data_IF_985636436433
#
_entry.id   IF_985636436433
#
_cell.length_a   1.000
_cell.length_b   1.000
_cell.length_c   1.000
_cell.angle_alpha   90.00
_cell.angle_beta   90.00
_cell.angle_gamma   90.00
#
_symmetry.space_group_name_H-M   'P 1'
#
loop_
_entity.id
_entity.type
_entity.pdbx_description
1 polymer ?
#
# COMPACT_ATOMS: atom_id res chain seq x y z
N UNK A 1 -2.65 -18.55 2.58
CA UNK A 1 -2.40 -17.25 1.76
C UNK A 1 -1.91 -17.55 -0.07
N UNK A 2 -2.17 -17.29 -1.01
CA UNK A 2 -1.36 -17.06 -2.04
C UNK A 2 -0.88 -15.48 -1.80
N UNK A 3 0.49 -15.65 -2.95
CA UNK A 3 1.62 -14.18 -2.88
C UNK A 3 1.65 -14.32 -4.40
N UNK A 4 1.97 -12.97 -4.98
CA UNK A 4 2.36 -12.88 -6.22
C UNK A 4 3.25 -12.05 -6.13
N UNK A 5 4.61 -12.12 -6.68
CA UNK A 5 5.99 -11.26 -6.77
C UNK A 5 6.02 -11.27 -7.78
N UNK A 6 6.88 -9.66 -7.76
CA UNK A 6 7.03 -9.02 -9.04
C UNK A 6 8.77 -8.19 -8.53
N UNK A 7 9.53 -8.58 -9.54
CA UNK A 7 10.85 -7.87 -9.42
C UNK A 7 11.26 -7.52 -10.89
N UNK A 8 12.58 -6.86 -10.36
CA UNK A 8 12.73 -5.59 -12.29
C UNK A 8 11.79 -5.14 -12.08
N UNK A 9 10.93 -4.71 -11.45
CA UNK A 9 10.02 -3.13 -11.93
C UNK A 9 10.64 -2.26 -12.13
N UNK A 10 10.46 -1.55 -13.54
CA UNK A 10 11.34 -0.37 -13.86
C UNK A 10 11.31 0.73 -12.85
N UNK A 11 12.39 1.65 -12.67
CA UNK A 11 13.03 2.67 -11.85
C UNK A 11 11.90 3.63 -11.66
N UNK A 12 11.31 4.22 -12.89
CA UNK A 12 10.23 5.14 -12.86
C UNK A 12 8.98 4.81 -12.34
N UNK A 13 8.61 3.44 -12.26
CA UNK A 13 7.24 3.04 -11.37
C UNK A 13 7.96 2.97 -9.42
N UNK A 14 8.60 2.39 -9.43
CA UNK A 14 9.48 2.66 -7.89
C UNK A 14 9.49 4.02 -7.30
N UNK A 15 9.73 4.77 -8.02
CA UNK A 15 9.94 6.50 -7.27
C UNK A 15 9.27 7.23 -8.01
N UNK A 16 8.37 6.41 -8.18
CA UNK A 16 6.52 6.81 -8.08
C UNK A 16 6.38 6.95 -6.48
N UNK A 17 6.45 5.67 -5.68
CA UNK A 17 5.76 5.36 -4.20
C UNK A 17 6.56 7.15 -3.32
N UNK A 18 5.59 7.79 -2.91
CA UNK A 18 5.68 8.88 -2.09
C UNK A 18 5.77 8.14 -0.57
N UNK A 19 6.47 9.29 0.14
CA UNK A 19 6.55 9.41 1.87
C UNK A 19 4.86 9.23 2.24
N UNK A 20 4.66 8.68 3.38
CA UNK A 20 3.24 8.33 3.58
C UNK A 20 3.06 9.60 5.01
N UNK A 21 2.13 10.50 4.66
CA UNK A 21 1.85 11.26 6.30
C UNK A 21 0.67 11.69 6.09
N UNK A 22 -0.50 11.08 5.15
CA UNK A 22 -1.82 10.93 5.61
C UNK A 22 -2.24 10.07 4.71
N UNK A 23 -3.97 9.71 4.85
CA UNK A 23 -4.78 9.26 4.10
C UNK A 23 -4.68 9.05 2.23
N UNK A 24 -4.01 10.38 1.88
CA UNK A 24 -4.08 10.99 0.28
C UNK A 24 -2.56 9.76 -0.19
N UNK A 25 -1.71 10.48 1.15
CA UNK A 25 -0.42 9.40 0.49
C UNK A 25 -0.54 8.29 0.46
N UNK A 26 -1.10 7.77 0.94
CA UNK A 26 -1.31 6.34 1.43
C UNK A 26 -2.36 5.58 0.29
N UNK A 27 -3.54 6.14 -0.24
CA UNK A 27 -4.01 5.97 -1.29
C UNK A 27 -3.37 6.32 -2.50
N UNK A 28 -2.98 6.96 -2.95
CA UNK A 28 -1.87 7.64 -4.07
C UNK A 28 -0.77 5.85 -4.14
N UNK A 29 0.05 5.79 -3.31
CA UNK A 29 0.96 4.97 -3.36
C UNK A 29 0.20 3.60 -3.37
N UNK A 30 -1.08 2.83 -3.03
CA UNK A 30 -2.34 2.47 -3.30
C UNK A 30 -2.60 2.10 -5.36
N UNK A 31 -2.46 3.31 -5.79
CA UNK A 31 -3.36 3.37 -6.78
C UNK A 31 -1.68 2.92 -7.70
N UNK A 32 -0.70 3.49 -7.62
CA UNK A 32 0.86 3.43 -7.86
C UNK A 32 0.92 2.06 -8.28
N UNK A 33 1.01 1.28 -6.83
CA UNK A 33 0.64 -0.22 -6.89
C UNK A 33 -0.51 -1.03 -7.92
N UNK A 34 -1.05 -0.65 -7.68
CA UNK A 34 -2.29 -1.37 -8.55
C UNK A 34 -1.81 -0.91 -10.07
N UNK A 35 -1.30 0.05 -10.36
CA UNK A 35 -0.56 0.66 -11.81
C UNK A 35 0.09 -0.16 -12.56
N UNK A 36 1.22 -0.56 -11.30
CA UNK A 36 2.28 -1.17 -11.40
C UNK A 36 2.08 -2.83 -11.83
N UNK A 37 0.97 -3.51 -10.98
CA UNK A 37 0.55 -4.64 -11.75
C UNK A 37 -0.39 -4.88 -12.66
N UNK A 38 -1.14 -3.73 -13.09
CA UNK A 38 -1.58 -3.69 -14.30
C UNK A 38 -1.14 -3.39 -15.95
N UNK A 39 0.55 -2.91 -15.44
CA UNK A 39 1.33 -2.48 -16.61
C UNK A 39 3.28 -3.74 -16.70
N UNK A 40 2.92 -4.16 -15.20
CA UNK A 40 4.07 -4.78 -15.54
C UNK A 40 4.10 -6.59 -15.02
N UNK A 41 2.87 -7.04 -15.77
CA UNK A 41 2.62 -8.63 -15.40
C UNK A 41 3.83 -9.36 -16.10
N UNK A 42 4.24 -9.10 -16.83
CA UNK A 42 5.82 -9.75 -17.41
C UNK A 42 6.82 -9.32 -16.57
N UNK A 43 6.80 -8.97 -15.08
CA UNK A 43 7.69 -8.96 -14.49
C UNK A 43 7.78 -10.15 -13.49
N UNK A 44 6.24 -10.13 -13.50
CA UNK A 44 5.52 -11.47 -12.03
C UNK A 44 6.79 -12.64 -12.14
N UNK A 45 7.03 -12.83 -11.30
CA UNK A 45 8.27 -14.06 -10.95
C UNK A 45 7.38 -15.36 -9.93
N UNK A 46 7.58 -16.17 -10.32
CA UNK A 46 7.57 -17.18 -9.29
C UNK A 46 8.56 -17.40 -8.19
N UNK A 47 8.56 -17.81 -6.78
CA UNK A 47 9.33 -17.78 -5.77
C UNK A 47 9.97 -19.42 -6.10
N UNK A 48 10.99 -19.03 -6.79
CA UNK A 48 12.38 -20.55 -6.58
C UNK A 48 13.17 -21.27 -5.23
N UNK A 49 12.88 -19.84 -4.46
CA UNK A 49 13.67 -20.62 -2.73
C UNK A 49 13.67 -19.64 -1.76
N UNK A 50 13.42 -20.09 -0.90
CA UNK A 50 13.75 -19.10 0.40
C UNK A 50 14.33 -17.98 -0.03
N UNK A 51 15.21 -17.55 -0.56
CA UNK A 51 15.95 -16.14 -0.54
C UNK A 51 15.94 -15.58 -2.54
N UNK A 52 14.70 -15.43 -3.07
CA UNK A 52 14.66 -14.63 -4.11
C UNK A 52 13.64 -13.29 -3.66
N UNK A 53 14.14 -12.57 -4.25
CA UNK A 53 14.34 -10.81 -4.58
C UNK A 53 13.14 -10.40 -5.43
N UNK A 54 12.42 -9.33 -4.67
CA UNK A 54 11.16 -8.57 -4.77
C UNK A 54 11.20 -7.33 -4.64
N UNK A 55 9.82 -6.05 -5.82
CA UNK A 55 10.55 -5.47 -5.25
C UNK A 55 8.97 -4.91 -4.88
N UNK A 56 7.86 -5.60 -5.87
CA UNK A 56 6.50 -5.66 -4.76
C UNK A 56 5.63 -6.76 -4.64
N UNK A 57 5.16 -7.10 -4.12
CA UNK A 57 4.04 -8.35 -3.49
C UNK A 57 2.42 -8.13 -3.38
N UNK A 58 1.99 -9.11 -4.22
CA UNK A 58 0.89 -8.36 -3.85
C UNK A 58 0.49 -9.85 -2.83
N UNK A 59 -0.79 -10.06 -2.01
CA UNK A 59 -1.02 -10.88 -0.79
C UNK A 59 -2.37 -10.64 -1.08
N UNK A 60 -3.07 -12.50 -1.29
CA UNK A 60 -4.44 -12.21 -1.30
C UNK A 60 -4.70 -13.63 -0.61
N UNK A 61 -5.54 -13.20 0.39
CA UNK A 61 -5.56 -14.45 1.46
C UNK A 61 -6.98 -14.09 2.38
N UNK A 62 -6.38 -13.83 3.46
CA UNK A 62 -7.20 -13.25 5.20
C UNK A 62 -7.12 -11.69 4.89
N UNK A 63 -5.67 -11.28 4.50
CA UNK A 63 -5.06 -10.36 4.80
C UNK A 63 -4.91 -9.45 3.62
N UNK A 64 -5.56 -8.97 2.77
CA UNK A 64 -5.10 -8.62 1.32
C UNK A 64 -4.27 -7.22 1.15
N UNK A 65 -3.06 -7.26 1.11
CA UNK A 65 -2.21 -6.05 1.09
C UNK A 65 -1.41 -5.79 0.30
N UNK A 66 -0.70 -4.91 -0.46
CA UNK A 66 0.65 -4.72 -0.84
C UNK A 66 1.85 -4.73 0.18
N UNK A 67 2.74 -5.29 -0.59
CA UNK A 67 4.18 -5.05 0.16
C UNK A 67 5.38 -4.52 -0.80
N UNK A 68 6.00 -3.59 -0.28
CA UNK A 68 7.03 -2.70 -1.30
C UNK A 68 8.01 -2.94 -0.54
N UNK A 69 8.92 -3.74 -1.39
CA UNK A 69 10.71 -3.59 -0.65
C UNK A 69 11.22 -2.14 -1.01
N UNK A 70 12.17 -1.53 -0.16
CA UNK A 70 12.79 -0.08 -0.64
C UNK A 70 14.16 -1.05 0.13
N UNK A 71 15.24 -0.14 -0.29
CA UNK A 71 16.70 -0.16 0.20
C UNK A 71 16.97 -0.49 1.70
N UNK A 72 15.84 0.29 2.63
CA UNK A 72 15.84 0.10 4.06
C UNK A 72 14.98 -0.57 4.67
N UNK A 73 14.27 -1.21 3.92
CA UNK A 73 13.35 -2.42 4.29
C UNK A 73 12.17 -2.26 3.60
N UNK A 74 11.07 -2.21 4.03
CA UNK A 74 9.80 -2.17 3.70
C UNK A 74 8.33 -1.77 3.90
N UNK A 75 7.63 -1.06 3.40
CA UNK A 75 6.28 -0.51 3.35
C UNK A 75 5.16 -1.33 3.08
N UNK A 76 3.64 -1.43 3.79
CA UNK A 76 3.03 -2.56 3.28
C UNK A 76 1.49 -1.42 3.74
N UNK A 77 0.51 -1.99 2.54
CA UNK A 77 -0.74 -0.71 2.67
C UNK A 77 -1.86 -2.40 2.41
N UNK A 78 -3.08 -1.75 3.10
CA UNK A 78 -4.29 -2.67 2.82
C UNK A 78 -4.22 -2.71 1.21
N UNK A 79 -5.42 -3.41 0.62
CA UNK A 79 -6.03 -3.25 -0.72
C UNK A 79 -7.53 -3.07 -0.61
N UNK A 80 -7.65 -1.77 -1.11
CA UNK A 80 -9.77 -1.20 -0.71
C UNK A 80 -10.10 -2.05 -1.73
N UNK A 81 -9.71 -2.87 -2.45
CA UNK A 81 -10.03 -2.57 -3.69
C UNK A 81 -10.37 -4.46 -3.82
N UNK A 82 -11.06 -5.17 -4.45
CA UNK A 82 -11.57 -6.85 -4.92
C UNK A 82 -10.70 -6.70 -5.73
N UNK A 83 -9.71 -7.97 -5.11
CA UNK A 83 -8.33 -8.66 -5.57
C UNK A 83 -8.98 -9.82 -6.70
N UNK A 84 -9.12 -9.95 -8.03
CA UNK A 84 -9.41 -10.55 -9.19
C UNK A 84 -8.19 -11.15 -9.66
N UNK A 85 -8.16 -12.98 -9.49
CA UNK A 85 -6.97 -13.64 -9.61
C UNK A 85 -7.74 -14.62 -11.09
N UNK A 86 -6.96 -14.22 -12.39
CA UNK A 86 -7.96 -14.77 -13.71
C UNK A 86 -6.31 -15.40 -14.24
N UNK A 87 -6.26 -16.68 -14.78
CA UNK A 87 -5.05 -17.55 -15.12
C UNK A 87 -3.75 -17.01 -14.98
N UNK A 88 -3.90 -16.81 -13.34
CA UNK A 88 -2.77 -16.49 -12.75
C UNK A 88 -2.20 -14.68 -12.85
N UNK A 89 -3.70 -14.09 -13.35
CA UNK A 89 -3.05 -12.63 -13.54
C UNK A 89 -3.45 -12.15 -12.43
N UNK A 90 -3.13 -11.12 -11.88
CA UNK A 90 -3.85 -10.44 -10.60
C UNK A 90 -4.22 -8.39 -11.22
N UNK A 91 -5.68 -8.54 -10.96
CA UNK A 91 -6.13 -7.29 -11.28
C UNK A 91 -7.26 -7.02 -9.95
N UNK A 92 -7.33 -5.91 -10.19
CA UNK A 92 -8.60 -5.08 -8.86
C UNK A 92 -9.75 -4.23 -9.89
N UNK A 93 -10.87 -4.39 -8.84
CA UNK A 93 -12.49 -3.89 -9.21
C UNK A 93 -12.19 -2.92 -8.04
N UNK A 94 -13.13 -2.19 -8.52
CA UNK A 94 -14.18 -1.11 -7.63
C UNK A 94 -15.14 -1.83 -7.03
N UNK A 95 -15.71 -2.17 -6.14
CA UNK A 95 -17.03 -2.71 -5.49
C UNK A 95 -17.99 -1.40 -5.69
N UNK A 96 -17.72 -0.46 -5.42
CA UNK A 96 -18.54 1.07 -5.34
C UNK A 96 -18.79 1.59 -6.69
N UNK A 97 -18.12 1.57 -7.72
CA UNK A 97 -18.02 1.79 -9.16
C UNK A 97 -18.23 0.57 -10.04
N UNK A 98 -18.66 -0.28 -9.56
CA UNK A 98 -18.55 -1.72 -10.05
C UNK A 98 -17.89 -2.08 -11.56
N UNK A 99 -16.74 -1.55 -11.44
CA UNK A 99 -15.89 -1.32 -12.50
C UNK A 99 -14.17 -1.84 -12.20
N UNK A 100 -13.28 -2.04 -13.31
CA UNK A 100 -12.15 -2.73 -13.32
C UNK A 100 -11.02 -1.02 -12.84
N UNK A 101 -10.39 -1.07 -11.92
CA UNK A 101 -8.91 0.04 -11.43
C UNK A 101 -8.40 -0.23 -13.06
N UNK A 102 -8.58 0.35 -13.66
CA UNK A 102 -7.33 0.39 -14.85
C UNK A 102 -7.11 2.03 -14.70
N UNK A 103 -6.35 2.14 -16.03
CA UNK A 103 -5.48 3.63 -15.87
C UNK A 103 -6.65 4.80 -15.81
N UNK A 104 -7.51 4.49 -16.31
CA UNK A 104 -8.72 5.72 -16.26
C UNK A 104 -9.17 6.32 -15.00
N UNK A 105 -9.93 4.92 -14.10
CA UNK A 105 -9.94 5.63 -12.74
C UNK A 105 -8.86 5.86 -12.23
N UNK A 106 -7.65 4.92 -12.28
CA UNK A 106 -6.34 5.45 -11.36
C UNK A 106 -6.04 7.02 -11.74
N UNK A 107 -5.89 7.93 -12.84
CA UNK A 107 -5.78 9.15 -12.80
C UNK A 107 -6.83 9.63 -13.12
N UNK A 108 -8.42 9.22 -12.61
CA UNK A 108 -9.09 10.16 -11.98
C UNK A 108 -8.84 10.29 -10.76
N UNK A 109 -8.36 8.97 -10.29
CA UNK A 109 -8.02 9.29 -8.59
C UNK A 109 -7.25 9.76 -7.89
N UNK A 110 -6.10 9.92 -8.94
CA UNK A 110 -4.61 11.03 -8.96
C UNK A 110 -4.79 12.06 -9.08
N UNK A 111 -5.96 12.78 -10.09
CA UNK A 111 -6.23 13.92 -10.25
C UNK A 111 -7.06 14.70 -8.66
N UNK A 112 -8.25 13.42 -7.98
CA UNK A 112 -8.70 13.90 -6.97
C UNK A 112 -7.84 14.25 -6.05
N UNK A 113 -6.53 13.43 -5.61
CA UNK A 113 -5.40 13.94 -4.74
C UNK A 113 -4.89 15.24 -5.15
N UNK A 114 -4.53 15.23 -6.36
CA UNK A 114 -3.54 16.75 -6.81
C UNK A 114 -4.60 17.60 -6.25
N UNK A 115 -5.91 18.03 -6.49
CA UNK A 115 -6.78 19.03 -6.78
C UNK A 115 -7.20 18.95 -5.13
N UNK A 116 -7.06 18.14 -4.00
CA UNK A 116 -7.24 18.19 -2.62
C UNK A 116 -6.37 18.80 -2.00
N UNK A 117 -4.70 18.35 -2.93
CA UNK A 117 -3.21 19.03 -1.87
C UNK A 117 -3.08 20.54 -2.47
N UNK A 118 -3.72 20.77 -3.66
CA UNK A 118 -3.44 22.09 -3.84
C UNK A 118 -3.89 23.95 -3.28
N UNK A 119 -5.45 22.96 -2.83
CA UNK A 119 -6.19 23.92 -2.91
C UNK A 119 -7.20 23.84 -1.27
N UNK A 120 -7.91 25.06 -0.88
CA UNK A 120 -8.31 24.86 0.34
C UNK A 120 -9.92 24.01 -0.03
N UNK A 121 -9.47 22.51 -0.25
CA UNK A 121 -10.24 22.14 -1.05
C UNK A 121 -11.88 22.05 -0.62
N UNK A 122 -12.55 21.99 -1.44
CA UNK A 122 -14.26 21.23 -1.41
C UNK A 122 -14.60 20.70 -1.93
N UNK A 123 -15.84 20.00 -1.43
CA UNK A 123 -16.71 19.25 -2.67
C UNK A 123 -16.60 19.50 -3.75
N UNK A 124 -16.99 20.56 -4.53
CA UNK A 124 -17.20 20.81 -5.15
C UNK A 124 -15.90 21.05 -6.16
N UNK A 125 -14.53 21.88 -5.83
CA UNK A 125 -13.98 21.69 -6.71
C UNK A 125 -13.23 20.45 -7.16
N UNK A 126 -13.19 19.62 -6.39
CA UNK A 126 -12.67 18.11 -6.75
C UNK A 126 -14.03 17.76 -8.11
N UNK A 127 -15.28 17.93 -7.50
CA UNK A 127 -15.87 17.21 -8.75
C UNK A 127 -15.91 18.16 -10.04
N UNK A 128 -15.76 19.33 -9.99
CA UNK A 128 -15.79 20.11 -11.32
C UNK A 128 -14.16 19.98 -11.49
N UNK A 129 -13.23 19.84 -11.34
CA UNK A 129 -12.08 19.30 -11.87
C UNK A 129 -12.13 18.33 -12.65
N UNK A 130 -12.92 17.31 -11.74
CA UNK A 130 -13.06 15.84 -12.95
C UNK A 130 -13.81 15.69 -14.21
N UNK A 131 -14.76 16.98 -13.97
CA UNK A 131 -16.06 17.15 -15.46
C UNK A 131 -14.72 17.62 -16.29
N UNK A 132 -13.87 19.03 -15.92
CA UNK A 132 -13.25 19.75 -16.69
C UNK A 132 -11.96 19.04 -17.59
N UNK A 133 -11.27 18.29 -16.71
CA UNK A 133 -9.83 17.48 -17.28
C UNK A 133 -10.22 15.99 -17.30
N UNK A 134 -11.32 15.35 -17.59
CA UNK A 134 -12.04 13.88 -18.07
C UNK A 134 -13.03 13.91 -18.70
N UNK A 135 -13.60 15.55 -18.78
CA UNK A 135 -14.80 15.11 -19.72
C UNK A 135 -16.27 14.53 -19.14
N UNK A 136 -16.11 14.06 -18.06
CA UNK A 136 -17.00 13.73 -17.58
C UNK A 136 -18.54 14.03 -17.15
N UNK A 137 -19.69 13.70 -17.65
CA UNK A 137 -21.28 14.17 -16.90
C UNK A 137 -20.97 14.40 -15.61
N UNK A 138 -21.71 15.50 -14.74
CA UNK A 138 -21.77 16.37 -13.74
C UNK A 138 -22.13 14.91 -12.41
N UNK A 139 -23.10 14.20 -13.11
CA UNK A 139 -23.30 12.37 -12.40
C UNK A 139 -22.06 12.09 -12.22
N UNK A 140 -21.68 11.85 -13.04
CA UNK A 140 -20.81 10.66 -13.02
C UNK A 140 -19.46 11.15 -12.17
N UNK A 141 -18.87 12.49 -12.27
CA UNK A 141 -17.87 13.05 -11.45
C UNK A 141 -18.63 13.00 -9.97
N UNK A 142 -19.62 13.08 -9.92
CA UNK A 142 -19.87 12.98 -8.11
C UNK A 142 -20.11 11.45 -7.92
N UNK A 143 -20.33 10.52 -8.90
CA UNK A 143 -20.18 9.16 -8.51
C UNK A 143 -18.89 8.67 -8.17
N UNK A 144 -17.59 9.06 -8.69
CA UNK A 144 -16.86 9.07 -8.97
C UNK A 144 -15.66 9.62 -7.40
N UNK A 145 -16.45 10.69 -7.66
CA UNK A 145 -16.27 11.67 -6.04
C UNK A 145 -16.56 10.58 -4.73
N UNK A 146 -17.63 10.23 -4.70
CA UNK A 146 -18.20 9.28 -3.57
C UNK A 146 -17.76 7.80 -3.31
N UNK A 147 -16.82 7.49 -4.91
CA UNK A 147 -15.80 6.28 -4.79
C UNK A 147 -14.86 6.76 -3.83
N UNK A 148 -14.55 8.02 -4.02
CA UNK A 148 -12.66 8.56 -3.93
C UNK A 148 -12.93 8.85 -2.03
N UNK A 149 -14.34 9.51 -1.92
CA UNK A 149 -14.56 9.75 -0.77
C UNK A 149 -14.37 8.54 0.75
N UNK A 150 -15.48 7.66 -0.22
CA UNK A 150 -15.16 6.44 0.78
C UNK A 150 -14.02 5.54 1.01
N UNK A 151 -13.11 5.44 0.08
CA UNK A 151 -11.92 5.17 -0.16
C UNK A 151 -11.14 5.64 0.97
N UNK A 152 -10.76 7.23 0.92
CA UNK A 152 -10.54 8.10 2.32
C UNK A 152 -10.92 8.08 3.81
N UNK A 153 -12.22 7.49 3.65
CA UNK A 153 -12.88 6.94 5.31
C UNK A 153 -12.81 5.33 5.39
N UNK A 154 -12.19 4.60 4.92
CA UNK A 154 -11.33 3.40 5.44
C UNK A 154 -10.20 3.31 6.16
N UNK A 155 -9.97 2.26 6.69
CA UNK A 155 -8.75 1.68 7.48
C UNK A 155 -7.92 1.01 5.91
N UNK A 156 -6.70 1.92 5.56
CA UNK A 156 -5.62 1.74 4.66
C UNK A 156 -4.62 0.89 5.54
N UNK A 157 -4.85 0.19 6.58
CA UNK A 157 -3.71 -0.49 7.22
C UNK A 157 -2.21 -0.33 7.09
N UNK A 158 -1.46 1.19 6.94
CA UNK A 158 -0.42 0.90 6.86
C UNK A 158 0.71 1.00 7.82
N UNK A 159 1.44 0.20 7.91
CA UNK A 159 3.19 0.08 8.42
C UNK A 159 4.05 -0.24 7.99
N UNK A 160 5.40 0.40 8.28
CA UNK A 160 6.62 0.09 7.21
C UNK A 160 7.33 -0.78 8.71
N UNK A 161 8.42 -0.99 7.55
CA UNK A 161 9.52 -1.71 8.58
C UNK A 161 11.22 -0.90 8.22
N UNK A 162 11.63 -0.20 9.28
CA UNK A 162 12.96 0.60 8.70
C UNK A 162 14.43 0.12 9.69
N UNK A 163 15.26 0.11 8.36
CA UNK A 163 16.94 -0.52 8.84
C UNK A 163 17.29 1.33 9.19
N UNK A 164 17.10 1.71 10.01
CA UNK A 164 17.41 3.60 10.19
C UNK A 164 18.85 3.03 11.11
N UNK A 165 19.80 2.90 10.58
CA UNK A 165 21.58 3.09 11.53
C UNK A 165 21.56 4.63 11.62
N UNK A 166 20.75 5.38 11.00
CA UNK A 166 21.58 6.90 11.00
C UNK A 166 20.86 7.32 12.67
N UNK A 167 19.74 7.02 13.14
CA UNK A 167 18.86 7.88 14.03
C UNK A 167 18.94 6.44 14.87
N UNK A 168 19.72 5.25 15.07
CA UNK A 168 19.51 4.68 16.26
C UNK A 168 19.68 5.14 17.36
N UNK A 169 19.48 5.60 18.55
CA UNK A 169 19.17 5.37 19.65
C UNK A 169 18.77 4.35 20.50
N UNK A 170 19.55 3.49 20.54
CA UNK A 170 19.47 1.68 21.58
C UNK A 170 17.70 1.73 21.71
N UNK A 171 17.52 2.06 22.84
CA UNK A 171 15.77 1.28 23.57
C UNK A 171 14.90 2.55 22.74
N UNK A 172 15.58 3.82 22.92
CA UNK A 172 14.82 5.09 21.98
C UNK A 172 14.11 4.92 20.54
N UNK A 173 15.06 4.68 20.10
CA UNK A 173 14.75 3.97 18.24
C UNK A 173 15.95 3.21 18.00
N UNK A 174 15.19 1.98 18.01
CA UNK A 174 15.78 0.65 17.14
C UNK A 174 16.00 1.02 15.93
N UNK A 175 17.41 1.08 15.69
CA UNK A 175 17.69 0.43 14.69
C UNK A 175 16.69 -0.38 13.47
N UNK A 176 16.81 -1.81 13.79
CA UNK A 176 15.31 -2.24 13.36
C UNK A 176 14.14 -2.10 13.48
N UNK A 177 12.73 -1.36 13.32
CA UNK A 177 11.88 -1.19 13.90
C UNK A 177 10.77 -1.06 12.98
N UNK A 178 9.14 -1.18 13.31
CA UNK A 178 8.01 -0.98 12.57
C UNK A 178 7.33 0.12 13.36
N UNK A 179 7.04 1.10 12.00
CA UNK A 179 6.25 2.29 12.03
C UNK A 179 4.80 2.00 11.71
N UNK A 180 4.11 1.73 13.12
CA UNK A 180 2.38 1.07 12.46
C UNK A 180 1.89 3.16 12.82
N UNK A 181 0.94 3.26 11.49
CA UNK A 181 0.51 4.41 11.48
C UNK A 181 1.36 5.92 10.85
N UNK A 182 0.84 6.18 9.76
CA UNK A 182 1.57 7.42 9.51
C UNK A 182 1.20 8.87 9.84
N UNK A 183 0.58 9.02 10.78
CA UNK A 183 0.60 10.72 11.39
C UNK A 183 1.52 9.80 12.80
N UNK A 184 2.76 11.01 12.66
CA UNK A 184 3.22 11.47 13.83
C UNK A 184 3.05 11.26 14.99
N UNK A 185 1.70 11.78 15.25
CA UNK A 185 0.64 11.73 16.73
C UNK A 185 0.09 10.90 17.09
N UNK A 186 0.25 9.77 15.94
CA UNK A 186 -0.17 8.57 16.65
C UNK A 186 0.25 7.47 16.48
N UNK A 187 2.02 7.85 15.76
CA UNK A 187 2.92 6.59 15.47
C UNK A 187 3.03 5.82 16.57
N UNK A 188 3.39 4.63 15.94
CA UNK A 188 3.74 3.69 17.44
C UNK A 188 4.58 2.83 16.71
N UNK A 189 5.89 2.80 17.55
CA UNK A 189 7.26 1.88 16.69
C UNK A 189 7.23 0.79 17.69
N UNK A 190 7.45 -0.37 17.28
CA UNK A 190 7.98 -1.47 17.43
C UNK A 190 8.89 -2.02 17.32
N UNK A 191 10.20 -2.01 18.06
CA UNK A 191 11.74 -1.96 18.04
C UNK A 191 12.07 -3.88 17.75
N UNK A 192 12.47 -4.19 16.86
CA UNK A 192 13.25 -5.37 16.67
C UNK A 192 14.56 -6.07 16.75
N UNK A 193 14.99 -6.91 16.52
CA UNK A 193 16.10 -7.33 17.00
C UNK A 193 17.53 -7.67 15.83
N UNK A 194 16.77 -7.75 14.53
CA UNK A 194 17.52 -8.51 13.48
C UNK A 194 16.92 -7.51 12.32
N UNK A 195 17.64 -7.51 11.16
CA UNK A 195 16.92 -7.21 9.64
C UNK A 195 16.10 -8.29 9.41
N UNK A 196 15.26 -8.09 9.36
CA UNK A 196 14.16 -9.19 9.12
C UNK A 196 13.52 -9.08 7.85
N UNK A 197 13.17 -10.09 7.27
CA UNK A 197 12.68 -10.28 5.87
C UNK A 197 11.25 -10.74 5.76
N UNK A 198 11.01 -11.35 4.47
CA UNK A 198 9.47 -11.75 4.21
C UNK A 198 8.69 -12.15 5.59
N UNK A 199 9.82 -13.23 6.24
CA UNK A 199 9.05 -14.25 7.10
C UNK A 199 8.35 -13.18 8.05
N UNK A 200 8.94 -12.22 8.77
CA UNK A 200 8.68 -11.68 9.81
C UNK A 200 7.27 -10.80 9.12
N UNK A 201 6.91 -10.40 7.68
CA UNK A 201 6.13 -9.76 7.38
C UNK A 201 4.50 -11.15 7.58
N UNK A 202 5.07 -12.40 6.69
CA UNK A 202 4.32 -13.35 6.93
C UNK A 202 3.61 -13.91 8.27
N UNK A 203 4.32 -13.81 9.15
CA UNK A 203 4.03 -13.99 10.50
C UNK A 203 3.39 -13.39 11.12
N UNK A 204 3.06 -11.63 10.67
CA UNK A 204 2.07 -10.89 11.07
C UNK A 204 0.77 -10.70 10.16
N UNK A 205 1.08 -10.98 8.94
CA UNK A 205 -0.21 -11.23 7.95
C UNK A 205 -0.65 -12.19 7.30
N UNK A 206 -0.19 -13.74 7.52
CA UNK A 206 -1.10 -15.22 7.91
C UNK A 206 -1.68 -15.67 8.92
N UNK A 207 -2.87 -15.76 9.32
CA UNK A 207 -3.56 -16.18 10.32
C UNK A 207 -2.89 -17.61 10.54
N UNK A 208 -2.08 -18.44 9.44
CA UNK A 208 -1.77 -20.01 9.63
C UNK A 208 -0.74 -19.83 10.32
N UNK A 209 -0.09 -18.78 10.27
CA UNK A 209 1.48 -18.45 10.38
C UNK A 209 1.94 -18.55 11.89
N UNK A 210 2.68 -19.03 13.15
CA UNK A 210 2.35 -18.59 14.45
C UNK A 210 3.15 -17.61 14.50
N UNK A 211 2.74 -16.64 15.28
CA UNK A 211 3.05 -15.17 15.89
C UNK A 211 4.06 -15.23 16.10
N UNK A 212 4.34 -14.01 16.05
CA UNK A 212 5.68 -13.19 17.13
C UNK A 212 5.03 -12.81 18.39
N UNK A 213 5.64 -13.34 19.11
CA UNK A 213 5.69 -12.17 20.74
C UNK A 213 6.34 -10.88 21.16
N UNK A 214 5.66 -9.97 21.03
CA UNK A 214 6.93 -8.85 21.58
C UNK A 214 7.57 -8.79 22.86
N UNK A 215 7.48 -10.05 23.75
CA UNK A 215 8.39 -10.59 24.41
C UNK A 215 8.74 -12.32 24.78
N UNK A 216 9.43 -12.81 25.16
CA UNK A 216 9.36 -13.83 25.34
C UNK A 216 8.85 -14.85 26.66
N UNK A 217 8.39 -15.84 26.36
CA UNK A 217 7.24 -16.16 27.66
C UNK A 217 8.35 -16.33 28.77
N UNK A 218 9.64 -16.49 29.19
CA UNK A 218 10.01 -16.49 30.14
C UNK A 218 10.41 -14.45 31.07
N UNK A 219 9.62 -13.65 30.05
CA UNK A 219 9.88 -12.43 30.68
C UNK A 219 8.60 -11.98 31.26
N UNK A 220 7.52 -12.35 30.97
CA UNK A 220 5.70 -12.61 31.83
C UNK A 220 6.36 -12.50 33.91
N UNK A 221 6.50 -11.44 34.30
CA UNK A 221 6.11 -11.35 35.45
C UNK A 221 5.20 -11.76 36.05
#
# INVERSE_FOLDING_TARGET
>A
MSAFFYNGIPNYYMQGFRAVRGTLDNLFNVLQAIEIVNCCQNYMIEPSDKDFDFDLAVFTGDYHRFLIKKEDGYFSMAIPFQVVIELGNVSFNSNFLSEKVGGQLISIFKNAIATVNDLHHSHDEVVLSLVDNFSLEFKDALNYYDAFTSLLADDHGYFRFDDDVEHENGHIHPRYHFDIFYKNTSSIKIGYVKHDRLDCFYSLVDKNIPKRYLAEASQLF
#
